data_IF_001186868299
#
_entry.id   IF_001186868299
#
_cell.length_a   1.000
_cell.length_b   1.000
_cell.length_c   1.000
_cell.angle_alpha   90.00
_cell.angle_beta   90.00
_cell.angle_gamma   90.00
#
_symmetry.space_group_name_H-M   'P 1'
#
loop_
_entity.id
_entity.type
_entity.pdbx_description
1 polymer ?
#
# COMPACT_ATOMS: atom_id res chain seq x y z
N UNK A 1 16.87 -4.16 9.02
CA UNK A 1 17.85 -3.94 10.17
C UNK A 1 17.35 -4.97 10.93
N UNK A 2 18.28 -6.43 11.35
CA UNK A 2 18.32 -7.05 12.62
C UNK A 2 17.75 -6.34 13.66
N UNK A 3 16.62 -6.51 13.87
CA UNK A 3 16.00 -6.02 15.49
C UNK A 3 17.32 -6.17 16.68
N UNK A 4 17.44 -7.26 16.35
CA UNK A 4 18.99 -7.94 17.55
C UNK A 4 19.61 -6.81 17.34
N UNK A 5 20.06 -6.44 16.47
CA UNK A 5 21.79 -5.38 16.20
C UNK A 5 20.96 -4.15 16.78
N UNK A 6 20.15 -3.31 16.69
CA UNK A 6 19.14 -2.01 17.03
C UNK A 6 19.23 -2.19 18.98
N UNK A 7 18.37 -3.30 19.15
CA UNK A 7 18.78 -3.63 20.31
C UNK A 7 20.40 -3.40 21.29
N UNK A 8 21.03 -4.37 20.75
CA UNK A 8 22.74 -4.63 21.44
C UNK A 8 23.53 -3.10 21.01
N UNK A 9 22.62 -2.36 19.95
CA UNK A 9 23.80 -0.52 19.64
C UNK A 9 23.02 -0.08 21.03
N UNK A 10 21.69 0.23 21.37
CA UNK A 10 20.70 0.80 22.34
C UNK A 10 21.75 0.56 23.67
N UNK A 11 21.59 -1.06 23.70
CA UNK A 11 21.96 -1.54 25.36
C UNK A 11 23.35 -1.23 25.58
N UNK A 12 24.32 -1.31 25.17
CA UNK A 12 25.81 -0.65 24.43
C UNK A 12 25.78 0.67 25.22
N UNK A 13 25.40 1.59 24.45
CA UNK A 13 25.04 2.85 24.72
C UNK A 13 24.64 3.28 25.75
N UNK A 14 23.86 2.90 26.06
CA UNK A 14 22.81 2.92 27.91
C UNK A 14 23.80 2.27 28.37
N UNK A 15 25.13 0.87 28.68
CA UNK A 15 25.89 0.21 29.13
C UNK A 15 27.13 1.55 29.56
N UNK A 16 27.19 2.09 28.37
CA UNK A 16 28.48 3.18 28.62
C UNK A 16 28.22 4.11 29.20
N UNK A 17 26.77 5.39 29.37
CA UNK A 17 26.30 6.25 29.76
C UNK A 17 25.85 5.62 31.38
N UNK A 18 25.72 4.51 31.89
CA UNK A 18 25.81 4.23 33.03
C UNK A 18 27.32 4.24 33.96
N UNK A 19 28.47 3.51 33.56
CA UNK A 19 29.66 3.37 33.62
C UNK A 19 30.49 5.23 33.63
N UNK A 20 29.68 5.34 31.88
CA UNK A 20 30.40 7.33 32.01
C UNK A 20 29.99 8.42 33.46
N UNK A 21 28.63 7.92 33.51
CA UNK A 21 27.80 8.58 34.68
C UNK A 21 28.48 8.18 36.26
N UNK A 22 28.77 7.13 36.27
CA UNK A 22 29.71 6.86 37.37
C UNK A 22 31.27 7.13 37.93
N UNK A 23 31.80 7.07 36.89
CA UNK A 23 33.46 7.37 36.95
C UNK A 23 33.07 8.79 37.11
N UNK A 24 32.05 9.87 36.11
CA UNK A 24 31.93 11.72 36.03
C UNK A 24 31.88 12.04 37.37
N UNK A 25 30.89 10.94 38.61
CA UNK A 25 30.37 11.30 39.84
C UNK A 25 31.55 11.24 40.80
N UNK A 26 32.41 10.65 40.35
CA UNK A 26 33.68 9.90 41.28
C UNK A 26 34.99 11.56 40.53
N UNK A 27 35.10 11.76 39.75
CA UNK A 27 36.14 12.59 39.10
C UNK A 27 35.87 13.87 39.16
N UNK A 28 34.72 13.98 38.07
CA UNK A 28 34.11 15.26 38.09
C UNK A 28 32.16 15.52 38.11
N UNK A 29 31.89 15.32 39.35
CA UNK A 29 31.03 15.39 39.69
C UNK A 29 29.84 16.48 38.95
N UNK A 30 30.76 17.75 39.03
CA UNK A 30 29.64 18.93 38.41
C UNK A 30 29.29 18.96 36.66
N UNK A 31 30.11 17.78 36.42
CA UNK A 31 29.66 17.50 34.24
C UNK A 31 28.65 16.26 34.37
N UNK A 32 28.35 16.07 36.04
CA UNK A 32 27.45 15.12 35.74
C UNK A 32 26.18 15.08 34.60
N UNK A 33 25.23 16.23 34.96
CA UNK A 33 24.22 16.75 34.57
C UNK A 33 24.16 16.94 33.22
N UNK A 34 25.56 17.79 32.48
CA UNK A 34 25.48 17.83 31.41
C UNK A 34 26.03 16.62 30.32
N UNK A 35 26.25 15.68 30.66
CA UNK A 35 26.75 14.21 30.38
C UNK A 35 25.38 13.36 30.16
N UNK A 36 24.77 12.96 31.06
CA UNK A 36 23.68 12.47 31.69
C UNK A 36 22.39 13.05 30.21
N UNK A 37 22.31 14.50 30.03
CA UNK A 37 21.86 15.01 29.01
C UNK A 37 22.43 14.39 27.34
N UNK A 38 23.05 14.79 27.62
CA UNK A 38 23.91 14.05 26.12
C UNK A 38 23.87 12.85 26.07
N UNK A 39 23.97 11.71 26.85
CA UNK A 39 23.54 10.35 26.89
C UNK A 39 22.00 10.16 26.42
N UNK A 40 21.19 10.79 27.18
CA UNK A 40 19.49 10.89 26.65
C UNK A 40 19.31 11.26 25.57
N UNK A 41 20.04 12.91 25.12
CA UNK A 41 19.62 13.04 23.81
C UNK A 41 19.58 12.24 22.43
N UNK A 42 21.50 11.44 22.69
CA UNK A 42 21.45 10.84 21.66
C UNK A 42 20.60 9.33 21.50
N UNK A 43 20.55 8.36 23.04
CA UNK A 43 19.02 7.39 22.97
C UNK A 43 17.94 7.83 22.46
N UNK A 44 17.51 8.99 22.59
CA UNK A 44 16.73 9.98 22.00
C UNK A 44 16.49 9.52 20.79
N UNK A 45 17.26 10.45 20.10
CA UNK A 45 17.24 10.42 18.50
C UNK A 45 17.62 8.88 18.03
N UNK A 46 18.61 7.97 18.64
CA UNK A 46 18.33 6.82 18.30
C UNK A 46 17.06 6.07 18.21
N UNK A 47 16.32 6.29 18.62
CA UNK A 47 14.93 5.59 19.40
C UNK A 47 13.84 6.01 18.43
N UNK A 48 14.25 7.64 18.48
CA UNK A 48 13.35 8.17 17.31
C UNK A 48 13.45 7.78 15.94
N UNK A 49 14.96 7.46 15.15
CA UNK A 49 15.53 7.36 13.74
C UNK A 49 14.94 5.81 13.67
N UNK A 50 15.17 5.14 14.60
CA UNK A 50 14.92 3.57 14.77
C UNK A 50 13.38 3.53 14.13
N UNK A 51 12.31 4.31 15.16
CA UNK A 51 10.86 4.29 15.06
C UNK A 51 10.43 4.70 13.70
N UNK A 52 11.05 5.95 13.16
CA UNK A 52 10.62 6.34 11.91
C UNK A 52 11.26 5.30 10.67
N UNK A 53 12.41 4.14 10.61
CA UNK A 53 12.29 3.57 9.76
C UNK A 53 11.46 2.29 10.09
N UNK A 54 11.03 1.99 11.13
CA UNK A 54 9.98 1.11 11.12
C UNK A 54 9.18 1.46 11.08
N UNK A 55 8.36 2.38 11.02
CA UNK A 55 6.82 2.98 10.61
C UNK A 55 6.81 2.98 9.13
N UNK A 56 7.98 3.72 8.61
CA UNK A 56 7.98 4.21 7.08
C UNK A 56 7.73 2.47 6.86
N UNK A 57 8.66 2.00 6.72
CA UNK A 57 8.81 -0.17 6.70
C UNK A 57 7.94 -0.58 6.73
N UNK A 58 6.78 -0.43 7.22
CA UNK A 58 5.52 -0.74 7.49
C UNK A 58 4.64 -0.22 6.19
N UNK A 59 4.82 1.45 6.49
CA UNK A 59 3.68 1.98 5.13
C UNK A 59 4.12 1.41 4.02
N UNK A 60 5.42 1.01 3.51
CA UNK A 60 6.32 0.80 1.99
C UNK A 60 5.22 -0.62 2.09
N UNK A 61 5.23 -1.25 3.26
CA UNK A 61 5.08 -3.27 2.84
C UNK A 61 3.83 -3.01 2.41
N UNK A 62 2.75 -1.93 3.20
CA UNK A 62 1.25 -1.85 2.81
C UNK A 62 0.75 -1.01 1.80
N UNK A 63 1.88 -0.31 0.87
CA UNK A 63 1.75 0.07 -0.22
C UNK A 63 1.89 -0.81 -1.20
N UNK A 64 3.20 -1.66 -1.13
CA UNK A 64 3.28 -2.67 -2.02
C UNK A 64 2.49 -4.00 -2.28
N UNK A 65 1.33 -4.28 -0.87
CA UNK A 65 0.08 -4.91 -0.60
C UNK A 65 -1.10 -4.40 -1.87
N UNK A 66 -1.19 -3.39 -1.33
CA UNK A 66 -2.03 -2.57 -2.00
C UNK A 66 -1.51 -2.64 -3.83
N UNK A 67 -0.47 -2.16 -4.38
CA UNK A 67 -0.48 -2.30 -5.12
C UNK A 67 0.04 -3.43 -6.30
N UNK A 68 0.40 -4.50 -5.57
CA UNK A 68 -0.52 -5.96 -6.24
C UNK A 68 -1.56 -6.57 -5.78
N UNK A 69 -2.16 -5.65 -4.77
CA UNK A 69 -3.83 -6.30 -5.30
C UNK A 69 -4.40 -5.53 -6.41
N UNK A 70 -4.18 -3.91 -6.54
CA UNK A 70 -4.91 -3.44 -7.45
C UNK A 70 -4.58 -3.61 -9.14
N UNK A 71 -3.09 -4.10 -9.35
CA UNK A 71 -2.80 -4.12 -10.45
C UNK A 71 -3.17 -5.70 -11.15
N UNK A 72 -3.01 -6.41 -10.04
CA UNK A 72 -3.65 -7.92 -10.26
C UNK A 72 -5.32 -7.93 -10.79
N UNK A 73 -6.13 -7.34 -9.61
CA UNK A 73 -7.60 -6.79 -9.90
C UNK A 73 -7.42 -6.01 -11.16
N UNK A 74 -6.80 -4.91 -11.70
CA UNK A 74 -7.38 -4.75 -13.08
C UNK A 74 -6.68 -5.36 -14.71
N UNK A 75 -6.05 -6.36 -13.96
CA UNK A 75 -5.57 -7.35 -14.97
C UNK A 75 -6.68 -8.35 -14.99
N UNK A 76 -7.43 -8.64 -14.15
CA UNK A 76 -8.70 -9.06 -13.83
C UNK A 76 -9.93 -9.06 -14.65
N UNK A 77 -10.16 -7.84 -14.21
CA UNK A 77 -11.32 -7.04 -14.72
C UNK A 77 -10.97 -6.36 -16.12
N UNK A 78 -9.64 -6.05 -17.13
CA UNK A 78 -9.72 -6.57 -18.23
C UNK A 78 -9.59 -8.08 -19.24
N UNK A 79 -9.25 -9.08 -18.47
CA UNK A 79 -9.32 -10.14 -19.21
C UNK A 79 -11.26 -10.39 -18.77
N UNK A 80 -11.68 -10.37 -17.54
CA UNK A 80 -13.23 -10.57 -17.88
C UNK A 80 -14.30 -9.43 -18.66
N UNK A 81 -13.66 -8.29 -19.19
CA UNK A 81 -14.08 -7.36 -20.14
C UNK A 81 -14.39 -7.87 -21.63
N UNK A 82 -12.73 -8.74 -21.99
CA UNK A 82 -12.34 -9.27 -23.13
C UNK A 82 -13.17 -10.54 -23.76
N UNK A 83 -13.24 -11.65 -22.14
CA UNK A 83 -14.36 -12.52 -22.20
C UNK A 83 -15.36 -12.13 -22.37
N UNK A 84 -16.21 -11.16 -21.62
CA UNK A 84 -17.46 -10.75 -22.21
C UNK A 84 -17.84 -10.53 -23.68
N UNK A 85 -16.79 -9.26 -24.06
CA UNK A 85 -17.15 -8.97 -25.64
C UNK A 85 -16.40 -10.07 -26.46
N UNK A 86 -16.20 -11.01 -26.73
CA UNK A 86 -16.09 -12.23 -27.36
C UNK A 86 -17.48 -13.17 -27.09
N UNK A 87 -18.07 -13.28 -25.68
CA UNK A 87 -19.08 -13.75 -25.80
C UNK A 87 -20.08 -13.18 -26.37
N UNK A 88 -20.14 -11.68 -26.50
CA UNK A 88 -21.09 -11.04 -26.79
C UNK A 88 -20.98 -10.96 -28.64
N UNK A 89 -19.65 -11.39 -29.05
CA UNK A 89 -19.24 -11.22 -30.64
C UNK A 89 -19.87 -12.63 -31.00
N UNK A 90 -19.74 -13.95 -30.59
CA UNK A 90 -20.31 -15.29 -30.03
C UNK A 90 -22.08 -15.02 -30.42
N UNK A 91 -22.61 -14.45 -29.54
CA UNK A 91 -24.34 -14.33 -29.46
C UNK A 91 -24.59 -13.71 -30.55
N UNK A 92 -23.86 -12.31 -31.19
CA UNK A 92 -24.37 -11.75 -32.33
C UNK A 92 -23.82 -12.48 -33.79
N UNK A 93 -22.88 -13.21 -33.76
CA UNK A 93 -23.00 -14.16 -34.78
C UNK A 93 -23.99 -15.20 -35.00
N UNK A 94 -24.27 -16.13 -33.49
CA UNK A 94 -24.98 -17.01 -33.80
C UNK A 94 -26.67 -16.20 -33.79
N UNK A 95 -26.73 -15.27 -33.31
CA UNK A 95 -28.03 -14.27 -33.64
C UNK A 95 -28.39 -14.02 -35.35
N UNK A 96 -27.75 -13.56 -36.14
CA UNK A 96 -27.20 -13.06 -37.12
C UNK A 96 -27.35 -14.53 -38.22
N UNK A 97 -26.60 -15.98 -37.94
CA UNK A 97 -26.94 -17.18 -38.61
C UNK A 97 -28.15 -17.52 -38.44
N UNK A 98 -28.88 -17.10 -37.32
CA UNK A 98 -30.29 -18.03 -36.73
C UNK A 98 -31.21 -16.42 -37.26
N UNK A 99 -30.92 -15.38 -37.54
CA UNK A 99 -31.75 -14.09 -37.88
C UNK A 99 -31.80 -14.07 -39.34
N UNK A 100 -31.33 -15.03 -40.16
CA UNK A 100 -31.33 -14.59 -41.74
C UNK A 100 -32.41 -15.45 -42.22
N UNK A 101 -33.48 -15.03 -41.78
CA UNK A 101 -34.64 -15.48 -42.38
C UNK A 101 -36.17 -15.04 -41.26
N UNK A 102 -35.71 -13.72 -40.92
CA UNK A 102 -36.81 -12.56 -40.23
C UNK A 102 -36.63 -11.45 -41.45
N UNK A 103 -37.65 -10.93 -42.53
CA UNK A 103 -37.45 -9.94 -43.33
C UNK A 103 -38.05 -9.12 -42.40
N UNK A 104 -37.85 -8.11 -42.05
CA UNK A 104 -38.34 -6.84 -41.47
C UNK A 104 -39.26 -6.10 -41.83
N UNK A 105 -40.48 -6.59 -41.88
CA UNK A 105 -41.38 -6.05 -42.23
C UNK A 105 -41.72 -4.93 -41.66
N UNK A 106 -41.47 -3.67 -42.69
CA UNK A 106 -41.72 -2.36 -42.03
C UNK A 106 -43.47 -2.17 -42.37
N UNK A 107 -43.76 -2.11 -41.34
CA UNK A 107 -45.65 -2.17 -41.44
C UNK A 107 -45.29 -0.38 -41.37
N UNK A 108 -45.36 0.32 -42.58
CA UNK A 108 -45.87 1.32 -42.66
C UNK A 108 -47.19 1.32 -42.57
N UNK A 109 -48.18 1.65 -41.92
CA UNK A 109 -49.53 1.48 -41.25
C UNK A 109 -50.02 1.83 -40.27
N UNK A 110 -49.72 2.91 -39.50
CA UNK A 110 -50.66 4.05 -38.36
C UNK A 110 -50.42 5.30 -37.95
N UNK A 111 -50.27 6.20 -39.46
CA UNK A 111 -50.62 7.51 -39.42
C UNK A 111 -51.95 7.83 -40.31
N UNK A 112 -52.67 6.88 -40.57
CA UNK A 112 -54.12 7.77 -41.14
C UNK A 112 -55.66 7.50 -40.64
N UNK A 113 -55.27 7.25 -39.34
CA UNK A 113 -56.42 7.34 -38.63
C UNK A 113 -56.65 8.56 -37.76
N UNK A 114 -55.69 9.92 -37.43
CA UNK A 114 -55.25 10.64 -36.66
C UNK A 114 -56.15 11.97 -37.07
N UNK A 115 -56.36 12.31 -38.21
CA UNK A 115 -57.27 13.83 -38.61
C UNK A 115 -58.34 13.56 -39.27
N UNK A 116 -59.38 12.23 -39.04
CA UNK A 116 -60.80 12.68 -39.38
C UNK A 116 -61.31 13.43 -38.09
#
# INVERSE_FOLDING_TARGET
MNKNLMYLTIGAIVLVGLIGSIILQIVRPESLGTFVQQVVIIVGLLISAAGTIYGLGQVNDKIDKVDKQTNGRLEQLQGDRDRAATELAKTREILAAKTGTIPVQHSEEEDASRNA
#
